data_IF_575249936073
#
_entry.id   IF_575249936073
#
_cell.length_a   1.000
_cell.length_b   1.000
_cell.length_c   1.000
_cell.angle_alpha   90.00
_cell.angle_beta   90.00
_cell.angle_gamma   90.00
#
_symmetry.space_group_name_H-M   'P 1'
#
loop_
_entity.id
_entity.type
_entity.pdbx_description
1 polymer ?
#
# COMPACT_ATOMS: atom_id res chain seq x y z
N UNK A 1 -41.71 3.03 -8.90
CA UNK A 1 -40.35 4.52 -9.07
C UNK A 1 -39.52 3.15 -9.32
N UNK A 2 -38.80 3.30 -10.95
CA UNK A 2 -37.23 2.64 -11.03
C UNK A 2 -36.44 2.98 -10.58
N UNK A 3 -35.87 2.75 -9.85
CA UNK A 3 -34.51 2.52 -9.07
C UNK A 3 -33.06 2.88 -10.01
N UNK A 4 -32.82 3.90 -10.94
CA UNK A 4 -31.94 4.07 -11.83
C UNK A 4 -30.78 3.49 -11.02
N UNK A 5 -30.19 2.26 -10.92
CA UNK A 5 -29.05 1.93 -10.84
C UNK A 5 -28.20 2.51 -11.55
N UNK A 6 -26.98 3.32 -11.24
CA UNK A 6 -25.86 3.87 -12.21
C UNK A 6 -24.99 3.13 -12.19
N UNK A 7 -24.92 2.71 -13.19
CA UNK A 7 -23.77 1.30 -13.30
C UNK A 7 -22.49 2.03 -13.12
N UNK A 8 -22.18 2.43 -12.61
CA UNK A 8 -20.43 3.31 -11.99
C UNK A 8 -19.31 2.12 -13.13
N UNK A 9 -19.70 0.88 -13.61
CA UNK A 9 -18.48 0.50 -14.15
C UNK A 9 -19.08 1.47 -15.63
N UNK A 10 -20.25 0.98 -16.27
CA UNK A 10 -20.53 1.55 -17.65
C UNK A 10 -20.39 3.64 -17.70
N UNK A 11 -20.49 3.61 -16.71
CA UNK A 11 -19.85 5.28 -16.56
C UNK A 11 -18.43 5.54 -16.73
N UNK A 12 -17.88 4.77 -16.30
CA UNK A 12 -15.85 4.64 -16.08
C UNK A 12 -15.82 4.46 -17.52
N UNK A 13 -15.99 3.49 -18.20
CA UNK A 13 -15.41 2.75 -19.85
C UNK A 13 -16.47 4.03 -20.72
N UNK A 14 -17.10 4.81 -20.32
CA UNK A 14 -17.23 5.76 -21.27
C UNK A 14 -16.48 6.87 -21.16
N UNK A 15 -15.97 7.32 -20.51
CA UNK A 15 -15.08 8.41 -20.48
C UNK A 15 -13.27 8.68 -20.48
N UNK A 16 -12.53 9.08 -20.89
CA UNK A 16 -11.14 8.97 -21.09
C UNK A 16 -10.65 9.49 -19.26
N UNK A 17 -9.48 8.78 -19.26
CA UNK A 17 -8.75 8.51 -17.83
C UNK A 17 -8.85 9.69 -17.15
N UNK A 18 -9.27 9.95 -16.47
CA UNK A 18 -9.38 10.97 -15.02
C UNK A 18 -8.32 11.03 -14.40
N UNK A 19 -7.79 12.28 -14.05
CA UNK A 19 -6.83 12.95 -12.98
C UNK A 19 -7.04 11.72 -11.63
N UNK A 20 -8.32 12.04 -11.60
CA UNK A 20 -8.53 10.99 -10.38
C UNK A 20 -7.77 9.54 -10.48
N UNK A 21 -7.88 8.58 -11.46
CA UNK A 21 -7.78 7.63 -11.80
C UNK A 21 -6.12 7.53 -11.46
N UNK A 22 -5.21 8.13 -12.23
CA UNK A 22 -4.02 8.34 -11.79
C UNK A 22 -3.53 8.75 -10.75
N UNK A 23 -3.97 9.39 -10.01
CA UNK A 23 -3.87 9.89 -8.57
C UNK A 23 -3.95 8.42 -7.48
N UNK A 24 -4.78 7.59 -7.85
CA UNK A 24 -5.06 6.50 -7.11
C UNK A 24 -3.84 5.64 -7.70
N UNK A 25 -3.60 5.27 -9.02
CA UNK A 25 -2.33 4.74 -9.49
C UNK A 25 -1.53 5.08 -8.68
N UNK A 26 -0.97 6.14 -8.72
CA UNK A 26 0.15 6.96 -8.60
C UNK A 26 0.39 6.29 -6.42
N UNK A 27 -0.73 6.11 -5.79
CA UNK A 27 -0.47 5.97 -4.54
C UNK A 27 -0.72 4.64 -3.95
N UNK A 28 -1.59 4.18 -4.79
CA UNK A 28 -1.23 2.95 -4.83
C UNK A 28 0.46 2.19 -5.20
N UNK A 29 1.21 2.59 -6.31
CA UNK A 29 2.14 2.71 -6.86
C UNK A 29 3.28 2.70 -5.65
N UNK A 30 2.87 3.79 -4.89
CA UNK A 30 3.95 4.49 -3.99
C UNK A 30 3.86 3.58 -2.70
N UNK A 31 2.79 2.70 -2.28
CA UNK A 31 2.37 2.05 -1.06
C UNK A 31 2.95 0.56 -1.84
N UNK A 32 2.82 0.12 -2.90
CA UNK A 32 3.73 -1.20 -3.02
C UNK A 32 5.12 -0.82 -3.59
N UNK A 33 5.48 0.41 -4.06
CA UNK A 33 6.84 0.75 -3.92
C UNK A 33 7.87 0.37 -2.26
N UNK A 34 7.07 0.54 -1.00
CA UNK A 34 7.46 0.98 -0.13
C UNK A 34 7.29 -0.45 0.70
N UNK A 35 6.37 -0.94 0.10
CA UNK A 35 6.38 -2.94 0.43
C UNK A 35 7.74 -3.49 -0.13
N UNK A 36 8.36 -3.44 -1.22
CA UNK A 36 8.74 -3.63 -2.02
C UNK A 36 10.27 -3.08 -1.37
N UNK A 37 10.41 -2.10 -0.55
CA UNK A 37 11.63 -1.60 -0.09
C UNK A 37 12.03 -2.42 0.68
N UNK A 38 10.72 -2.42 2.17
CA UNK A 38 10.85 -2.82 3.41
C UNK A 38 11.17 -4.25 3.00
N UNK A 39 10.49 -4.75 2.58
CA UNK A 39 10.68 -6.50 2.29
C UNK A 39 12.09 -6.94 1.87
N UNK A 40 12.99 -5.91 1.23
CA UNK A 40 14.35 -6.05 0.50
C UNK A 40 15.02 -5.54 2.04
N UNK A 41 14.99 -4.88 2.83
CA UNK A 41 15.51 -4.23 3.97
C UNK A 41 16.62 -4.78 4.59
N UNK A 42 15.66 -6.49 4.66
CA UNK A 42 16.31 -7.27 5.79
C UNK A 42 17.89 -7.35 5.54
N UNK A 43 17.64 -7.80 3.53
CA UNK A 43 18.85 -8.27 3.06
C UNK A 43 19.98 -6.95 2.80
N UNK A 44 19.49 -5.95 2.64
CA UNK A 44 20.24 -4.63 2.48
C UNK A 44 20.91 -5.00 3.84
N UNK A 45 20.25 -4.51 5.31
CA UNK A 45 21.08 -4.65 6.52
C UNK A 45 21.76 -5.54 6.71
N UNK A 46 21.63 -7.15 6.10
CA UNK A 46 21.82 -8.32 6.97
C UNK A 46 23.74 -8.37 7.09
N UNK A 47 24.22 -7.82 6.51
CA UNK A 47 25.74 -8.07 6.66
C UNK A 47 26.19 -6.95 8.19
N UNK A 48 25.98 -5.71 7.87
CA UNK A 48 25.88 -4.63 9.11
C UNK A 48 25.61 -5.44 10.51
N UNK A 49 24.37 -6.00 10.25
CA UNK A 49 24.16 -7.13 11.64
C UNK A 49 24.89 -8.13 12.00
N UNK A 50 25.41 -8.96 10.67
CA UNK A 50 26.12 -9.69 11.32
C UNK A 50 27.50 -9.09 11.58
N UNK A 51 28.20 -8.34 11.29
CA UNK A 51 29.19 -7.54 11.96
C UNK A 51 29.03 -6.71 12.91
N UNK A 52 28.04 -6.32 12.72
CA UNK A 52 27.56 -5.55 14.48
C UNK A 52 27.37 -6.36 16.29
N UNK A 53 26.19 -7.38 15.92
CA UNK A 53 26.60 -8.41 16.54
C UNK A 53 27.12 -9.92 16.96
N UNK A 54 27.91 -9.85 15.76
CA UNK A 54 28.21 -11.15 15.57
C UNK A 54 28.47 -11.83 15.87
N UNK A 55 26.65 -12.18 15.15
CA UNK A 55 26.17 -13.06 15.33
C UNK A 55 26.37 -13.94 13.49
N UNK A 56 26.35 -15.03 13.72
CA UNK A 56 26.36 -15.96 12.44
C UNK A 56 25.49 -15.49 11.02
N UNK A 57 25.80 -15.84 10.14
CA UNK A 57 24.93 -15.39 8.71
C UNK A 57 23.45 -16.29 8.95
N UNK A 58 23.91 -17.55 9.58
CA UNK A 58 22.54 -18.56 8.90
C UNK A 58 21.50 -18.43 10.43
N UNK A 59 22.04 -17.26 11.54
CA UNK A 59 20.80 -16.96 12.28
C UNK A 59 20.32 -15.70 11.82
N UNK A 60 20.25 -15.26 10.68
CA UNK A 60 18.86 -14.21 10.33
C UNK A 60 18.09 -14.72 9.13
N UNK A 61 18.28 -16.30 9.22
CA UNK A 61 17.18 -17.28 8.17
C UNK A 61 15.47 -17.25 8.71
N UNK A 62 15.55 -16.96 10.17
CA UNK A 62 14.47 -16.97 11.09
C UNK A 62 13.95 -15.89 10.42
N UNK A 63 14.80 -14.86 10.50
CA UNK A 63 14.28 -13.05 10.24
C UNK A 63 13.47 -13.25 9.66
N UNK A 64 14.37 -13.19 8.27
CA UNK A 64 13.76 -13.82 6.70
C UNK A 64 12.40 -14.22 6.65
N UNK A 65 12.58 -15.33 7.31
CA UNK A 65 11.09 -16.13 6.83
C UNK A 65 10.13 -15.52 7.36
N UNK A 66 10.66 -15.03 9.05
CA UNK A 66 9.26 -14.35 9.68
C UNK A 66 8.21 -13.36 8.73
N UNK A 67 9.11 -12.36 8.13
CA UNK A 67 8.31 -11.89 7.58
C UNK A 67 7.88 -12.30 6.29
N UNK A 68 7.81 -13.32 5.49
CA UNK A 68 7.22 -14.21 4.76
C UNK A 68 6.05 -15.16 5.03
N UNK A 69 6.07 -15.19 6.55
CA UNK A 69 5.09 -15.84 7.33
C UNK A 69 4.17 -14.79 8.02
N UNK A 70 4.38 -13.57 8.16
CA UNK A 70 3.39 -13.04 8.38
C UNK A 70 2.88 -12.24 7.04
N UNK A 71 3.50 -12.08 6.35
CA UNK A 71 3.10 -11.79 4.89
C UNK A 71 1.98 -12.63 4.30
N UNK A 72 1.46 -13.89 4.78
CA UNK A 72 1.06 -14.81 3.99
C UNK A 72 -0.11 -15.20 5.32
N UNK A 73 0.16 -14.69 6.29
CA UNK A 73 -1.05 -14.65 7.39
C UNK A 73 -1.90 -13.56 6.90
N UNK A 74 -1.28 -12.00 7.10
CA UNK A 74 -1.31 -10.72 6.62
C UNK A 74 -2.61 -11.00 5.38
N UNK A 75 -2.23 -11.18 4.36
CA UNK A 75 -2.78 -11.94 2.73
C UNK A 75 -4.34 -12.58 3.13
N UNK A 76 -3.90 -13.90 3.99
CA UNK A 76 -5.26 -14.48 3.91
C UNK A 76 -6.27 -13.93 5.34
N UNK A 77 -5.69 -13.06 5.89
CA UNK A 77 -6.94 -12.27 6.64
C UNK A 77 -7.30 -10.96 6.42
N UNK A 78 -6.36 -10.23 4.93
CA UNK A 78 -7.16 -9.28 4.39
C UNK A 78 -8.49 -9.34 3.51
N UNK A 79 -8.40 -10.41 2.80
CA UNK A 79 -10.18 -10.33 2.01
C UNK A 79 -11.41 -10.62 2.90
N UNK A 80 -11.04 -10.96 3.92
CA UNK A 80 -12.51 -10.82 5.17
C UNK A 80 -12.73 -9.50 5.83
N UNK A 81 -11.04 -9.26 6.43
CA UNK A 81 -11.01 -7.93 7.00
C UNK A 81 -11.64 -7.02 6.58
N UNK A 82 -11.46 -6.74 5.27
CA UNK A 82 -11.69 -5.92 4.28
C UNK A 82 -12.96 -5.43 3.60
N UNK A 83 -13.60 -6.90 3.91
CA UNK A 83 -15.23 -6.77 3.48
C UNK A 83 -16.06 -6.32 4.65
N UNK A 84 -15.35 -6.56 5.71
CA UNK A 84 -16.12 -5.97 6.89
C UNK A 84 -16.39 -4.62 7.40
N UNK A 85 -15.10 -3.81 7.25
CA UNK A 85 -14.96 -2.99 7.92
C UNK A 85 -14.34 -1.68 6.50
N UNK A 86 -14.01 -2.25 5.42
CA UNK A 86 -13.98 -1.21 4.33
C UNK A 86 -12.34 -1.47 3.62
N UNK A 87 -12.32 -1.37 2.40
CA UNK A 87 -10.88 -1.81 1.59
C UNK A 87 -9.75 -0.50 1.52
N UNK A 88 -10.37 0.28 1.63
CA UNK A 88 -9.57 1.77 2.02
C UNK A 88 -9.04 1.74 3.49
N UNK A 89 -9.76 1.43 4.47
CA UNK A 89 -9.77 1.23 5.66
C UNK A 89 -8.52 0.29 6.50
N UNK A 90 -8.56 -0.99 5.50
CA UNK A 90 -7.81 -1.62 5.99
C UNK A 90 -6.44 -1.80 5.34
N UNK A 91 -6.26 -0.97 4.16
CA UNK A 91 -5.11 -1.21 3.60
C UNK A 91 -4.43 0.48 4.28
N UNK A 92 -5.06 1.27 4.57
CA UNK A 92 -4.57 1.91 5.62
C UNK A 92 -3.86 1.93 7.12
N UNK A 93 -4.75 1.36 7.83
CA UNK A 93 -4.41 0.38 8.90
C UNK A 93 -3.33 -0.69 8.64
N UNK A 94 -3.51 -1.69 7.27
CA UNK A 94 -2.03 -2.32 7.28
C UNK A 94 -1.01 -1.33 7.02
N UNK A 95 -0.81 -0.22 6.17
CA UNK A 95 0.07 0.73 6.31
C UNK A 95 0.88 1.38 7.61
N UNK A 96 -0.18 1.60 8.16
CA UNK A 96 0.34 2.05 9.73
C UNK A 96 0.91 0.66 10.62
N UNK A 97 0.33 -0.11 10.54
CA UNK A 97 1.25 -1.56 10.87
C UNK A 97 2.80 -1.83 10.41
N UNK A 98 2.53 -1.76 9.11
CA UNK A 98 3.77 -2.09 8.51
C UNK A 98 4.84 -0.78 8.70
N UNK A 99 4.23 0.33 8.88
CA UNK A 99 4.94 1.16 9.01
C UNK A 99 5.71 1.61 10.14
N UNK A 100 5.10 0.91 11.74
CA UNK A 100 4.96 1.42 12.98
C UNK A 100 6.09 0.48 13.22
N UNK A 101 5.79 -0.70 12.87
CA UNK A 101 6.53 -2.22 13.00
C UNK A 101 8.26 -2.39 12.59
N UNK A 102 8.14 -1.91 11.32
CA UNK A 102 9.00 -1.27 10.30
C UNK A 102 10.34 -0.40 11.41
N UNK A 103 9.46 0.78 11.88
CA UNK A 103 9.89 2.13 12.67
C UNK A 103 10.57 1.06 14.28
N UNK A 104 9.99 0.30 14.62
CA UNK A 104 10.15 -0.54 15.60
C UNK A 104 11.57 -1.01 15.76
N UNK A 105 11.63 -1.55 14.56
CA UNK A 105 12.76 -2.85 14.06
C UNK A 105 14.02 -1.76 14.29
N UNK A 106 13.96 -0.71 13.62
CA UNK A 106 15.60 0.05 13.85
C UNK A 106 15.91 0.17 15.16
N UNK A 107 14.96 -0.02 16.44
CA UNK A 107 15.36 0.15 18.07
C UNK A 107 15.42 -1.27 18.21
N UNK A 108 15.65 -2.74 17.51
CA UNK A 108 15.55 -3.97 17.65
C UNK A 108 16.78 -3.77 18.58
N UNK A 109 17.11 -4.61 19.77
CA UNK A 109 18.45 -5.08 20.28
C UNK A 109 18.67 -6.70 20.10
N UNK A 110 17.60 -7.47 19.41
CA UNK A 110 18.01 -8.53 19.51
C UNK A 110 17.00 -9.55 18.21
N UNK A 111 17.80 -10.93 17.90
CA UNK A 111 17.49 -11.44 17.19
C UNK A 111 16.25 -12.24 16.94
N UNK A 112 15.87 -12.20 17.92
CA UNK A 112 14.54 -12.93 18.52
C UNK A 112 13.54 -11.84 18.54
N UNK A 113 13.79 -10.54 19.12
CA UNK A 113 12.85 -9.16 18.69
C UNK A 113 12.93 -9.01 17.54
N UNK A 114 14.19 -8.76 16.55
CA UNK A 114 13.70 -8.75 14.84
C UNK A 114 13.24 -9.74 14.56
N UNK A 115 12.91 -10.44 14.78
CA UNK A 115 12.17 -11.70 14.38
C UNK A 115 10.73 -11.60 14.55
N UNK A 116 10.40 -11.19 15.72
CA UNK A 116 9.08 -10.86 15.95
C UNK A 116 8.23 -9.57 15.44
N UNK A 117 9.44 -8.33 14.94
CA UNK A 117 9.11 -7.50 14.57
C UNK A 117 8.69 -7.79 12.94
N UNK A 118 9.76 -8.45 12.37
CA UNK A 118 9.85 -8.60 11.00
C UNK A 118 8.01 -9.12 11.00
N UNK A 119 8.20 -10.37 11.63
CA UNK A 119 6.62 -11.24 11.22
C UNK A 119 5.25 -10.14 11.65
N UNK A 120 5.38 -9.33 12.36
CA UNK A 120 4.30 -7.84 12.43
C UNK A 120 4.42 -7.53 11.33
N UNK A 121 5.36 -6.79 10.79
CA UNK A 121 5.68 -5.67 10.04
C UNK A 121 4.71 -6.58 8.21
N UNK A 122 5.84 -7.89 8.28
CA UNK A 122 4.92 -8.61 7.27
C UNK A 122 3.28 -9.00 7.59
N UNK A 123 2.60 -8.97 8.55
CA UNK A 123 1.48 -9.06 8.21
C UNK A 123 0.73 -7.61 7.93
N UNK A 124 0.97 -6.55 8.35
CA UNK A 124 1.00 -5.25 7.69
C UNK A 124 1.19 -5.23 6.15
N UNK A 125 2.22 -5.54 5.48
CA UNK A 125 2.71 -5.79 4.28
C UNK A 125 1.04 -6.83 3.69
N UNK A 126 1.32 -8.29 4.10
CA UNK A 126 0.43 -8.92 3.52
C UNK A 126 -0.51 -8.66 3.07
N UNK A 127 -1.49 -7.45 3.64
CA UNK A 127 -2.53 -6.61 3.70
C UNK A 127 -3.03 -6.00 3.18
N UNK A 128 -1.30 -5.15 2.82
CA UNK A 128 -1.57 -4.31 1.85
C UNK A 128 -1.57 -4.27 0.53
N UNK A 129 -1.20 -5.35 -0.54
CA UNK A 129 -1.36 -5.39 -1.69
C UNK A 129 -2.46 -5.92 -2.21
N UNK A 130 -2.91 -6.96 -1.65
CA UNK A 130 -4.68 -7.29 -2.29
C UNK A 130 -6.02 -6.20 -2.10
N UNK A 131 -5.48 -5.51 -1.21
CA UNK A 131 -6.30 -4.64 -0.77
C UNK A 131 -6.04 -3.37 -1.92
N UNK A 132 -4.79 -3.14 -2.49
CA UNK A 132 -4.62 -1.91 -3.34
C UNK A 132 -5.00 -2.70 -4.75
N UNK A 133 -4.79 -3.39 -5.03
CA UNK A 133 -4.61 -4.04 -6.32
C UNK A 133 -6.42 -4.06 -6.79
N UNK A 134 -7.51 -4.81 -5.67
CA UNK A 134 -8.21 -4.51 -5.55
C UNK A 134 -9.41 -3.13 -5.71
N UNK A 135 -8.48 -2.13 -4.92
CA UNK A 135 -9.34 -0.54 -5.19
C UNK A 135 -9.08 0.17 -6.83
N UNK A 136 -7.68 -0.26 -6.87
CA UNK A 136 -7.23 -0.54 -8.52
C UNK A 136 -8.31 -0.74 -9.35
N UNK A 137 -8.24 -1.99 -9.22
CA UNK A 137 -9.37 -2.98 -10.10
C UNK A 137 -10.31 -2.10 -10.12
N UNK A 138 -11.44 -1.51 -9.01
CA UNK A 138 -12.28 -1.09 -9.18
C UNK A 138 -12.69 0.16 -9.71
N UNK A 139 -11.46 1.52 -9.99
CA UNK A 139 -11.29 2.48 -10.56
C UNK A 139 -10.57 2.31 -11.72
N UNK A 140 -10.25 1.40 -12.21
CA UNK A 140 -9.87 1.09 -13.35
C UNK A 140 -10.81 0.90 -14.69
N UNK A 141 -11.30 1.45 -16.01
CA UNK A 141 -12.15 1.49 -17.00
C UNK A 141 -11.49 -0.68 -17.33
N UNK A 142 -12.56 -1.12 -17.47
CA UNK A 142 -12.06 -2.60 -17.80
C UNK A 142 -11.47 -3.39 -18.92
N UNK A 143 -11.19 -2.54 -19.86
CA UNK A 143 -10.60 -2.14 -21.12
C UNK A 143 -8.84 -2.29 -20.69
N UNK A 144 -8.24 -1.52 -19.47
CA UNK A 144 -7.37 -1.34 -19.02
C UNK A 144 -6.60 -1.59 -17.87
N UNK A 145 -7.96 -2.30 -16.83
CA UNK A 145 -8.22 -2.99 -15.85
C UNK A 145 -6.30 -4.11 -15.26
N UNK A 146 -5.94 -4.52 -16.22
CA UNK A 146 -4.76 -5.80 -15.98
C UNK A 146 -3.57 -4.79 -15.86
N UNK A 147 -3.62 -3.63 -17.06
CA UNK A 147 -2.36 -2.81 -17.09
C UNK A 147 -2.18 -1.98 -15.50
N UNK A 148 -3.40 -1.44 -15.60
CA UNK A 148 -3.30 -0.37 -14.33
C UNK A 148 -2.91 -1.57 -12.97
N UNK A 149 -3.69 -2.31 -12.59
CA UNK A 149 -2.56 -3.63 -11.59
C UNK A 149 -1.25 -3.74 -11.89
N UNK A 150 -1.44 -4.26 -13.08
CA UNK A 150 0.14 -4.41 -13.41
C UNK A 150 1.24 -3.24 -13.18
N UNK A 151 1.04 -2.22 -13.73
CA UNK A 151 1.64 -1.03 -13.36
C UNK A 151 1.82 -0.68 -12.29
N UNK A 152 0.96 -0.95 -11.03
CA UNK A 152 1.00 -0.73 -9.81
C UNK A 152 1.78 -1.19 -9.21
N UNK A 153 2.12 -2.79 -9.57
CA UNK A 153 3.42 -4.07 -9.24
C UNK A 153 4.24 -3.75 -9.40
N UNK A 154 4.65 -3.01 -10.47
CA UNK A 154 5.91 -2.59 -11.07
C UNK A 154 6.24 -1.74 -10.21
N UNK A 155 5.93 -0.87 -9.00
CA UNK A 155 6.13 -0.30 -7.78
C UNK A 155 7.04 -1.14 -6.99
N UNK A 156 6.93 -2.37 -6.63
CA UNK A 156 7.49 -3.18 -6.16
C UNK A 156 9.05 -3.70 -6.39
N UNK A 157 9.34 -4.26 -7.70
CA UNK A 157 10.63 -4.32 -8.24
C UNK A 157 11.31 -2.57 -8.08
N UNK A 158 10.69 -1.45 -8.57
CA UNK A 158 11.23 -0.81 -8.22
C UNK A 158 11.61 -0.09 -6.83
N UNK A 159 10.89 -0.42 -5.96
CA UNK A 159 11.32 0.19 -4.33
C UNK A 159 12.03 -0.77 -4.16
N UNK A 160 12.28 -1.92 -4.39
CA UNK A 160 13.48 -2.68 -4.23
C UNK A 160 14.78 -2.27 -4.59
N UNK A 161 14.84 -2.01 -5.95
CA UNK A 161 16.25 -1.65 -6.70
C UNK A 161 16.37 0.28 -5.92
N UNK A 162 15.67 0.71 -6.07
CA UNK A 162 15.68 2.03 -5.41
C UNK A 162 16.35 2.27 -3.71
N UNK A 163 15.49 0.93 -2.91
CA UNK A 163 15.95 0.94 -1.76
C UNK A 163 17.49 0.51 -1.75
N UNK A 164 18.08 -0.23 -2.21
CA UNK A 164 19.21 -1.29 -2.34
C UNK A 164 20.13 0.11 -2.93
N UNK A 165 20.07 1.08 -3.48
CA UNK A 165 20.86 2.41 -4.22
C UNK A 165 20.69 3.04 -2.97
N UNK A 166 19.72 3.34 -2.24
CA UNK A 166 19.54 4.14 -0.61
C UNK A 166 20.13 3.90 0.33
N UNK A 167 20.01 2.59 0.45
CA UNK A 167 20.91 1.99 1.30
C UNK A 167 21.90 1.62 1.61
N UNK A 168 22.73 1.60 -0.03
CA UNK A 168 23.93 1.94 0.03
C UNK A 168 24.37 2.55 0.30
N UNK A 169 23.49 4.10 0.06
CA UNK A 169 24.39 5.35 0.66
C UNK A 169 24.12 5.79 2.21
N UNK A 170 23.01 4.71 2.64
CA UNK A 170 22.92 5.53 4.16
C UNK A 170 23.19 4.66 4.93
N UNK A 171 23.48 3.33 4.94
CA UNK A 171 24.08 2.24 6.06
C UNK A 171 25.60 3.06 6.36
N UNK A 172 26.47 3.17 5.56
CA UNK A 172 27.95 3.91 5.87
C UNK A 172 27.93 5.14 6.48
N UNK A 173 27.08 6.13 6.21
CA UNK A 173 27.25 7.27 6.97
C UNK A 173 26.04 7.57 8.33
N UNK A 174 24.90 6.62 8.32
CA UNK A 174 24.05 6.77 9.31
C UNK A 174 23.85 5.23 10.20
N UNK A 175 24.27 4.37 9.86
CA UNK A 175 23.94 3.31 10.21
C UNK A 175 23.04 2.54 9.57
N UNK A 176 22.54 0.73 9.72
CA UNK A 176 21.63 0.09 9.20
C UNK A 176 20.21 0.36 9.78
N UNK A 177 20.09 1.17 10.69
CA UNK A 177 19.08 1.96 11.84
C UNK A 177 18.35 2.69 10.77
N UNK A 178 19.10 3.81 9.86
CA UNK A 178 18.55 4.61 9.47
C UNK A 178 17.26 4.40 8.33
N UNK A 179 17.99 3.18 7.86
CA UNK A 179 16.88 2.61 6.34
C UNK A 179 15.73 2.41 6.87
N UNK A 180 15.52 1.39 8.22
CA UNK A 180 14.99 0.83 8.91
C UNK A 180 13.59 1.86 9.52
N UNK A 181 14.68 2.88 9.72
CA UNK A 181 13.80 4.47 9.84
C UNK A 181 13.42 5.04 8.86
N UNK A 182 14.29 5.00 7.59
CA UNK A 182 12.85 5.58 6.70
C UNK A 182 11.83 4.44 6.16
N UNK A 183 12.48 3.05 5.93
CA UNK A 183 11.22 1.96 5.81
C UNK A 183 10.14 2.37 6.75
N UNK A 184 10.18 2.79 8.56
CA UNK A 184 8.88 2.71 9.13
C UNK A 184 8.37 4.57 8.92
N UNK A 185 8.73 5.48 8.17
CA UNK A 185 8.46 6.73 9.02
C UNK A 185 7.71 7.27 7.23
N UNK A 186 8.91 6.94 6.48
CA UNK A 186 7.81 7.45 5.12
C UNK A 186 6.06 6.42 4.60
N UNK A 187 6.36 5.15 5.26
CA UNK A 187 4.60 4.70 5.12
C UNK A 187 3.91 4.97 6.08
N UNK A 188 4.26 5.41 7.18
CA UNK A 188 3.40 6.23 8.13
C UNK A 188 3.17 7.67 7.47
N UNK A 189 3.69 8.09 7.17
CA UNK A 189 3.38 9.45 5.93
C UNK A 189 2.18 9.45 5.54
N UNK A 190 2.99 8.57 4.24
CA UNK A 190 1.69 7.86 3.54
C UNK A 190 0.54 7.39 3.87
N UNK A 191 0.72 6.91 4.61
CA UNK A 191 -1.21 6.41 5.41
C UNK A 191 -1.94 7.80 5.67
N UNK A 192 -0.98 8.69 6.21
CA UNK A 192 -1.74 10.19 6.63
C UNK A 192 -2.22 10.66 5.12
N UNK A 193 -1.62 10.74 4.18
CA UNK A 193 -2.17 11.11 3.12
C UNK A 193 -3.04 10.50 2.28
N UNK A 194 -3.10 9.07 2.79
CA UNK A 194 -4.58 8.00 2.20
C UNK A 194 -5.24 8.27 2.99
N UNK A 195 -5.46 8.50 4.13
CA UNK A 195 -6.61 9.34 4.74
C UNK A 195 -7.38 10.08 4.04
N UNK A 196 -6.82 11.26 3.50
CA UNK A 196 -7.51 12.34 3.12
C UNK A 196 -7.80 12.24 1.46
N UNK A 197 -6.87 11.79 0.74
CA UNK A 197 -7.03 11.55 -1.12
C UNK A 197 -7.61 10.69 -1.40
N UNK A 198 -7.25 9.71 -0.39
CA UNK A 198 -7.67 7.92 -1.05
C UNK A 198 -9.53 7.83 -1.07
N UNK A 199 -10.25 7.41 -2.09
CA UNK A 199 -11.74 7.10 -1.64
C UNK A 199 -11.87 5.68 -1.17
N UNK A 200 -13.02 5.68 -0.68
CA UNK A 200 -13.57 4.39 -0.02
C UNK A 200 -13.94 3.53 -1.44
N UNK A 201 -13.70 2.23 -1.42
CA UNK A 201 -14.17 1.12 -2.46
C UNK A 201 -15.82 1.77 -3.05
N UNK A 202 -15.64 1.71 -4.24
CA UNK A 202 -16.58 1.65 -5.17
C UNK A 202 -18.23 0.73 -4.75
N UNK A 203 -17.36 -0.57 -4.75
CA UNK A 203 -18.35 -1.79 -4.62
C UNK A 203 -18.60 -1.66 -2.98
N UNK A 204 -18.22 -1.27 -1.56
CA UNK A 204 -18.61 -1.08 -0.70
C UNK A 204 -19.64 0.33 -0.14
N UNK A 205 -19.84 1.19 -1.44
CA UNK A 205 -20.41 2.87 -1.27
C UNK A 205 -22.27 2.10 -1.72
N UNK A 206 -21.86 0.28 -3.00
CA UNK A 206 -22.89 -0.43 -3.46
C UNK A 206 -23.81 -1.00 -2.47
N UNK A 207 -23.02 -1.91 -1.82
CA UNK A 207 -23.62 -2.99 -0.45
C UNK A 207 -24.06 -1.84 0.54
N UNK A 208 -23.45 -0.65 0.93
CA UNK A 208 -24.14 0.07 2.29
C UNK A 208 -24.93 1.29 2.18
N UNK A 209 -25.88 1.26 2.59
CA UNK A 209 -27.19 1.77 1.87
C UNK A 209 -26.82 3.14 2.56
N UNK A 210 -25.79 4.33 2.01
CA UNK A 210 -25.49 5.77 2.02
C UNK A 210 -25.74 6.39 0.79
N UNK A 211 -26.75 6.10 0.01
CA UNK A 211 -26.64 6.57 -1.30
C UNK A 211 -26.06 7.76 -2.11
N UNK A 212 -26.68 8.82 -1.12
CA UNK A 212 -27.21 9.90 -1.67
C UNK A 212 -26.32 11.46 -1.26
N UNK A 213 -25.25 11.08 -0.75
CA UNK A 213 -25.41 12.54 -0.10
C UNK A 213 -23.15 12.42 -0.27
N UNK A 214 -22.23 11.27 -1.14
CA UNK A 214 -21.37 11.90 -1.26
C UNK A 214 -21.01 11.53 -3.14
N UNK A 215 -21.98 11.60 -3.49
CA UNK A 215 -21.38 11.55 -5.41
C UNK A 215 -21.35 12.78 -5.79
N UNK A 216 -21.89 13.54 -4.87
CA UNK A 216 -22.28 15.07 -5.56
C UNK A 216 -20.78 16.03 -6.03
N UNK A 217 -19.99 15.88 -4.95
CA UNK A 217 -18.62 16.47 -5.15
C UNK A 217 -18.04 15.81 -5.88
N UNK A 218 -17.72 14.43 -6.95
CA UNK A 218 -17.15 14.20 -7.39
C UNK A 218 -17.33 13.85 -9.17
N UNK A 219 -18.83 14.52 -8.89
CA UNK A 219 -18.98 15.07 -10.18
C UNK A 219 -19.73 16.35 -10.54
N UNK A 220 -19.23 17.85 -9.44
CA UNK A 220 -19.96 18.63 -9.91
C UNK A 220 -18.46 19.90 -9.48
N UNK A 221 -17.90 19.23 -10.72
CA UNK A 221 -17.35 20.70 -11.42
C UNK A 221 -18.37 21.17 -12.85
N UNK A 222 -18.48 21.93 -12.49
CA UNK A 222 -19.05 23.07 -12.99
C UNK A 222 -18.41 23.22 -14.64
N UNK A 223 -18.46 22.16 -15.81
CA UNK A 223 -18.11 22.88 -16.89
C UNK A 223 -19.29 23.64 -17.16
N UNK A 224 -18.82 24.58 -17.18
CA UNK A 224 -19.63 26.18 -18.40
C UNK A 224 -20.98 25.65 -18.80
N UNK A 225 -21.85 26.74 -18.19
CA UNK A 225 -22.83 26.99 -18.73
C UNK A 225 -22.41 27.34 -20.43
N UNK A 226 -22.62 26.85 -21.18
CA UNK A 226 -23.44 27.19 -22.49
C UNK A 226 -24.72 27.22 -22.74
N UNK A 227 -25.12 28.27 -22.43
CA UNK A 227 -25.98 28.72 -23.16
C UNK A 227 -25.72 28.49 -24.57
N UNK A 228 -27.10 27.68 -25.32
CA UNK A 228 -27.25 28.25 -26.83
C UNK A 228 -28.14 27.33 -27.22
N UNK A 229 -29.86 26.86 -26.87
CA UNK A 229 -30.50 26.91 -27.94
C UNK A 229 -30.99 27.95 -28.11
N UNK A 230 -30.59 28.59 -29.86
CA UNK A 230 -31.65 29.11 -30.47
C UNK A 230 -31.31 29.33 -31.63
#
# INVERSE_FOLDING_TARGET
MKKTTIDIQAFINEHPFTKYQWMILALCFITVAMDGFDTAIIGFIASDLVQEWGVEKSALGPVMSAALVGLAVGALTAGPLADRVGRKKVLIMSIVVFGGFSLLTAFATSLNQLTLLRFLTGLGLGAAMPNAATLMSEYAPERRRALMVNLMFVGFPMGSSLGGFLSAWMIPHYGWQSVLVLGGVMPLLLAVVLIFLLPESARYMGSSQKTESMVTPVFATPILTTSWLA
#
